data_IF_753488193917
#
_entry.id   IF_753488193917
#
_cell.length_a   1.000
_cell.length_b   1.000
_cell.length_c   1.000
_cell.angle_alpha   90.00
_cell.angle_beta   90.00
_cell.angle_gamma   90.00
#
_symmetry.space_group_name_H-M   'P 1'
#
loop_
_entity.id
_entity.type
_entity.pdbx_description
1 polymer ?
#
# COMPACT_ATOMS: atom_id res chain seq x y z
N UNK A 1 -13.60 7.87 16.72
CA UNK A 1 -13.85 7.59 15.25
C UNK A 1 -13.38 5.81 15.14
N UNK A 2 -14.77 5.46 15.25
CA UNK A 2 -14.77 3.89 15.11
C UNK A 2 -14.05 3.88 13.52
N UNK A 3 -13.35 3.14 13.57
CA UNK A 3 -12.28 2.15 12.66
C UNK A 3 -13.34 0.67 12.51
N UNK A 4 -14.62 1.27 11.21
CA UNK A 4 -15.41 0.06 10.77
C UNK A 4 -14.99 -1.23 10.14
N UNK A 5 -15.13 -2.29 11.28
CA UNK A 5 -14.54 -3.51 10.70
C UNK A 5 -15.58 -4.14 9.39
N UNK A 6 -15.97 -3.66 8.95
CA UNK A 6 -16.52 -3.81 7.41
C UNK A 6 -15.18 -3.57 6.56
N UNK A 7 -14.84 -4.28 5.81
CA UNK A 7 -13.71 -4.48 4.42
C UNK A 7 -14.68 -3.77 3.48
N UNK A 8 -15.05 -2.90 3.67
CA UNK A 8 -15.84 -1.53 2.45
C UNK A 8 -15.10 -0.63 1.84
N UNK A 9 -14.53 -1.53 1.09
CA UNK A 9 -13.43 -0.67 0.58
C UNK A 9 -12.68 -1.39 -0.98
N UNK A 10 -11.09 -0.63 -0.89
CA UNK A 10 -10.51 -1.05 -2.23
C UNK A 10 -10.28 -2.54 -2.61
N UNK A 11 -10.36 -3.21 -1.43
CA UNK A 11 -10.04 -4.87 -1.73
C UNK A 11 -10.82 -5.42 -1.99
N UNK A 12 -12.37 -5.53 -1.45
CA UNK A 12 -13.58 -6.58 -2.50
C UNK A 12 -13.57 -6.23 -3.69
N UNK A 13 -13.43 -4.73 -4.31
CA UNK A 13 -13.51 -4.26 -5.51
C UNK A 13 -12.03 -5.06 -6.66
N UNK A 14 -11.11 -4.74 -6.34
CA UNK A 14 -10.39 -5.63 -6.54
C UNK A 14 -10.23 -7.38 -6.99
N UNK A 15 -11.20 -7.73 -5.82
CA UNK A 15 -11.61 -9.25 -5.86
C UNK A 15 -12.49 -9.69 -7.15
N UNK A 16 -13.30 -8.89 -7.03
CA UNK A 16 -14.22 -8.45 -7.92
C UNK A 16 -13.86 -8.36 -9.42
N UNK A 17 -12.88 -8.90 -9.53
CA UNK A 17 -11.52 -9.12 -10.81
C UNK A 17 -11.06 -10.06 -10.96
N UNK A 18 -11.71 -11.41 -11.58
CA UNK A 18 -10.93 -12.65 -11.62
C UNK A 18 -9.48 -13.26 -11.91
N UNK A 19 -8.87 -11.90 -12.61
CA UNK A 19 -7.22 -12.48 -13.27
C UNK A 19 -6.67 -11.78 -11.95
N UNK A 20 -7.23 -10.99 -11.04
CA UNK A 20 -6.51 -10.38 -10.08
C UNK A 20 -5.57 -10.74 -9.03
N UNK A 21 -4.45 -11.00 -8.76
CA UNK A 21 -3.83 -11.69 -7.32
C UNK A 21 -3.13 -10.53 -6.53
N UNK A 22 -3.71 -10.63 -5.19
CA UNK A 22 -3.80 -9.60 -3.84
C UNK A 22 -2.54 -9.92 -3.16
N UNK A 23 -1.53 -8.81 -2.47
CA UNK A 23 -0.37 -9.05 -1.80
C UNK A 23 -1.12 -7.74 -0.86
N UNK A 24 -1.45 -8.28 0.55
CA UNK A 24 -1.76 -7.22 1.21
C UNK A 24 -0.92 -7.44 2.48
N UNK A 25 0.45 -6.10 1.97
CA UNK A 25 1.50 -5.73 3.07
C UNK A 25 0.88 -5.21 4.50
N UNK A 26 0.88 -5.59 5.60
CA UNK A 26 0.70 -4.81 6.57
C UNK A 26 1.80 -4.64 7.83
N UNK A 27 1.84 -4.21 8.96
CA UNK A 27 2.54 -4.17 10.08
C UNK A 27 2.03 -5.58 10.84
N UNK A 28 0.57 -5.55 10.78
CA UNK A 28 -0.40 -6.50 11.63
C UNK A 28 -1.58 -7.41 11.12
N UNK A 29 -1.01 -8.55 10.92
CA UNK A 29 -2.21 -8.93 9.15
C UNK A 29 -3.02 -9.76 9.92
N UNK A 30 -3.25 -9.78 11.64
CA UNK A 30 -4.25 -10.47 12.20
C UNK A 30 -5.62 -10.31 11.85
N UNK A 31 -6.02 -8.78 11.92
CA UNK A 31 -6.94 -8.40 10.58
C UNK A 31 -7.92 -8.88 9.78
N UNK A 32 -6.53 -9.45 8.46
CA UNK A 32 -6.88 -9.30 7.36
C UNK A 32 -6.84 -11.12 7.16
N UNK A 33 -6.64 -11.82 8.38
CA UNK A 33 -6.86 -13.28 7.84
C UNK A 33 -8.08 -13.65 7.03
N UNK A 34 -9.39 -13.44 7.63
CA UNK A 34 -10.68 -13.82 6.96
C UNK A 34 -10.38 -13.58 5.29
N UNK A 35 -9.65 -12.47 4.88
CA UNK A 35 -9.47 -12.96 3.31
C UNK A 35 -8.31 -13.10 2.88
N UNK A 36 -7.40 -14.27 3.32
CA UNK A 36 -6.69 -14.65 2.91
C UNK A 36 -7.00 -15.94 2.19
N UNK A 37 -6.82 -16.43 0.90
CA UNK A 37 -7.29 -17.55 0.29
C UNK A 37 -6.65 -17.51 -1.47
N UNK A 38 -6.84 -18.88 -2.21
CA UNK A 38 -5.43 -18.99 -3.45
C UNK A 38 -5.22 -17.58 -4.22
N UNK A 39 -6.42 -16.29 -3.93
CA UNK A 39 -5.96 -15.02 -5.01
C UNK A 39 -5.45 -14.18 -4.04
N UNK A 40 -5.40 -14.27 -2.51
CA UNK A 40 -4.97 -12.97 -1.68
C UNK A 40 -4.30 -13.68 -0.32
N UNK A 41 -2.67 -12.98 -0.55
CA UNK A 41 -1.34 -13.55 0.19
C UNK A 41 -1.63 -12.03 1.14
N UNK A 42 -1.30 -13.09 2.14
CA UNK A 42 -1.14 -11.78 3.37
C UNK A 42 0.33 -11.87 3.67
N UNK A 43 0.99 -10.32 3.36
CA UNK A 43 2.67 -10.38 3.88
C UNK A 43 2.24 -9.50 5.14
N UNK A 44 3.22 -10.09 6.73
CA UNK A 44 3.00 -9.31 7.51
C UNK A 44 4.92 -8.62 7.57
N UNK A 45 4.78 -7.62 7.29
CA UNK A 45 6.26 -6.94 7.11
C UNK A 45 6.49 -5.39 7.65
N UNK A 46 7.81 -5.12 7.29
CA UNK A 46 8.00 -3.32 8.05
C UNK A 46 8.60 -2.30 6.05
N UNK A 47 7.74 -1.46 6.07
CA UNK A 47 7.83 -0.78 4.88
C UNK A 47 9.20 0.38 4.83
N UNK A 48 9.85 0.32 6.26
CA UNK A 48 11.29 0.71 6.48
C UNK A 48 12.21 -0.22 6.41
N UNK A 49 12.05 -1.75 6.16
CA UNK A 49 12.61 -2.72 5.52
C UNK A 49 12.59 -2.98 4.44
N UNK A 50 13.58 -2.58 3.56
CA UNK A 50 13.74 -2.89 2.12
C UNK A 50 13.77 -4.30 2.02
N UNK A 51 14.14 -5.29 2.57
CA UNK A 51 14.01 -6.71 2.24
C UNK A 51 12.66 -6.99 2.73
N UNK A 52 11.64 -7.02 3.78
CA UNK A 52 10.01 -7.02 3.63
C UNK A 52 9.65 -6.40 2.39
N UNK A 53 9.69 -5.10 2.07
CA UNK A 53 8.93 -4.57 0.36
C UNK A 53 9.34 -5.77 -0.61
N UNK A 54 11.21 -6.08 -0.75
CA UNK A 54 10.92 -6.90 -1.78
C UNK A 54 10.02 -8.21 -2.05
N UNK A 55 10.76 -8.87 -1.27
CA UNK A 55 9.28 -9.88 -0.76
C UNK A 55 8.02 -10.14 -1.27
N UNK A 56 7.58 -8.92 -0.73
CA UNK A 56 6.02 -8.25 -1.11
C UNK A 56 5.63 -8.12 -2.46
N UNK A 57 6.93 -7.16 -2.74
CA UNK A 57 6.41 -6.35 -4.51
C UNK A 57 6.98 -7.58 -5.90
N UNK A 58 8.22 -8.45 -5.17
CA UNK A 58 8.39 -9.37 -6.20
C UNK A 58 7.22 -9.90 -7.14
N UNK A 59 7.41 -10.08 -8.20
CA UNK A 59 6.04 -10.38 -9.49
C UNK A 59 5.33 -9.75 -9.50
N UNK A 60 4.88 -8.72 -8.45
CA UNK A 60 3.82 -7.93 -8.97
C UNK A 60 3.86 -6.72 -9.93
N UNK A 61 2.83 -6.63 -11.04
CA UNK A 61 2.88 -5.63 -11.79
C UNK A 61 2.86 -4.11 -11.26
N UNK A 62 1.80 -4.10 -10.04
CA UNK A 62 0.70 -2.61 -9.32
C UNK A 62 1.51 -2.80 -8.14
N UNK A 63 1.69 -1.34 -7.97
CA UNK A 63 2.16 -1.40 -5.99
C UNK A 63 0.79 0.17 -5.82
N UNK A 64 -0.16 -0.31 -5.09
CA UNK A 64 -0.62 0.62 -4.16
C UNK A 64 -0.70 0.74 -2.97
N UNK A 65 -0.27 2.13 -2.59
CA UNK A 65 0.25 2.61 -1.19
C UNK A 65 -1.28 3.51 -0.81
N UNK A 66 -1.29 3.13 0.16
CA UNK A 66 -2.16 4.05 1.49
C UNK A 66 -1.35 4.53 2.41
N UNK A 67 -0.55 4.74 2.46
CA UNK A 67 0.06 4.57 3.88
C UNK A 67 0.11 6.44 4.10
N UNK A 68 -0.03 6.64 5.54
CA UNK A 68 -0.18 8.21 6.13
C UNK A 68 0.13 8.68 7.24
N UNK A 69 1.88 7.75 7.97
CA UNK A 69 2.16 8.22 8.79
C UNK A 69 3.48 8.95 8.78
N UNK A 70 3.80 9.12 10.14
CA UNK A 70 5.24 10.44 9.86
C UNK A 70 6.26 10.34 9.09
N UNK A 71 6.88 8.53 8.60
CA UNK A 71 7.56 8.57 7.76
C UNK A 71 7.19 8.40 6.22
N UNK A 72 6.35 8.83 6.10
CA UNK A 72 6.05 8.58 4.73
C UNK A 72 7.06 8.78 3.53
N UNK A 73 7.69 9.59 3.41
CA UNK A 73 8.71 10.23 2.50
C UNK A 73 10.01 8.76 2.74
N UNK A 74 10.26 8.59 3.68
CA UNK A 74 11.35 7.04 3.73
C UNK A 74 10.93 6.24 3.23
N UNK A 75 9.33 5.89 3.37
CA UNK A 75 8.36 4.59 3.75
C UNK A 75 8.25 4.92 1.79
N UNK A 76 7.99 5.88 1.21
CA UNK A 76 7.65 6.05 -0.46
C UNK A 76 9.07 6.06 -1.31
N UNK A 77 9.96 6.30 -0.41
CA UNK A 77 11.28 6.01 -0.99
C UNK A 77 12.20 4.76 -1.46
N UNK A 78 11.45 4.33 0.10
CA UNK A 78 11.81 2.85 0.00
C UNK A 78 10.92 1.70 -1.23
N UNK A 79 9.94 2.21 -0.78
CA UNK A 79 9.21 1.90 -2.41
C UNK A 79 9.29 1.40 -4.01
N UNK A 80 9.67 3.08 -4.04
CA UNK A 80 10.40 3.21 -4.99
C UNK A 80 11.75 2.77 -5.42
N UNK A 81 12.39 2.57 -4.91
CA UNK A 81 13.75 1.88 -5.17
C UNK A 81 13.64 0.78 -5.35
N UNK A 82 12.30 -0.08 -4.13
CA UNK A 82 12.27 -1.75 -4.29
C UNK A 82 11.76 -1.98 -5.81
N UNK A 83 10.76 -1.07 -6.42
CA UNK A 83 10.07 -1.06 -7.91
C UNK A 83 11.27 -1.11 -8.90
N UNK A 84 11.58 -0.08 -8.48
CA UNK A 84 12.93 0.06 -9.82
C UNK A 84 14.18 -1.18 -9.64
N UNK A 85 14.17 -1.50 -9.35
CA UNK A 85 15.24 -2.94 -8.20
C UNK A 85 14.31 -4.16 -8.60
N UNK A 86 13.46 -4.06 -9.14
CA UNK A 86 12.48 -5.48 -9.55
C UNK A 86 11.98 -4.93 -10.81
N UNK A 87 12.13 -3.77 -11.58
CA UNK A 87 11.19 -3.67 -12.46
C UNK A 87 9.43 -3.06 -12.52
N UNK A 88 9.03 -3.16 -11.42
CA UNK A 88 7.88 -2.80 -11.38
C UNK A 88 7.67 -1.08 -11.36
N UNK A 89 6.65 -1.17 -12.59
CA UNK A 89 6.55 0.34 -12.97
C UNK A 89 5.39 1.04 -12.78
N UNK A 90 4.15 0.47 -12.06
CA UNK A 90 2.97 1.43 -11.75
C UNK A 90 2.79 1.18 -10.17
N UNK A 91 2.97 2.42 -9.82
CA UNK A 91 3.19 2.89 -8.67
C UNK A 91 1.87 3.77 -8.01
N UNK A 92 1.29 3.75 -7.78
CA UNK A 92 -0.73 4.30 -7.19
C UNK A 92 -0.68 4.41 -5.88
N UNK A 93 -0.69 6.03 -5.51
CA UNK A 93 -0.24 6.35 -4.36
C UNK A 93 -1.43 6.97 -3.85
N UNK A 94 -2.22 7.30 -3.00
CA UNK A 94 -3.32 8.30 -2.38
C UNK A 94 -2.75 8.96 -1.23
N UNK A 95 -2.42 10.55 -1.82
CA UNK A 95 -1.66 11.46 -0.63
C UNK A 95 -2.93 12.48 -0.92
N UNK A 96 -2.92 13.38 0.00
CA UNK A 96 -3.33 14.17 0.82
C UNK A 96 -2.59 15.87 0.46
N UNK A 97 -2.93 16.64 -0.10
CA UNK A 97 -1.53 17.77 -0.81
C UNK A 97 -2.09 18.70 0.20
N UNK A 98 -1.19 19.68 0.33
CA UNK A 98 -1.24 20.70 1.35
C UNK A 98 -0.75 20.32 2.55
N UNK A 99 -0.49 19.39 3.15
CA UNK A 99 0.35 18.86 4.43
C UNK A 99 1.90 19.59 5.00
N UNK A 100 2.87 20.07 3.60
CA UNK A 100 4.14 20.25 3.78
C UNK A 100 4.14 21.52 3.46
N UNK A 101 2.98 22.51 3.50
CA UNK A 101 2.41 24.03 3.07
C UNK A 101 3.15 24.25 1.60
N UNK A 102 3.25 23.30 0.67
CA UNK A 102 3.42 23.13 -0.84
C UNK A 102 2.75 23.63 -1.45
N UNK A 103 1.05 24.09 -1.39
CA UNK A 103 0.49 24.68 -2.00
C UNK A 103 0.49 26.28 -1.67
N UNK A 104 0.16 27.02 -3.04
CA UNK A 104 -0.23 28.35 -2.61
C UNK A 104 -1.40 28.52 -1.54
N UNK A 105 -0.99 30.04 -1.39
CA UNK A 105 -1.74 30.19 0.29
C UNK A 105 -3.51 29.97 0.00
N UNK A 106 -4.30 29.95 -1.11
CA UNK A 106 -5.59 30.19 -1.66
C UNK A 106 -5.70 28.70 -1.35
N UNK A 107 -4.99 27.91 -1.68
CA UNK A 107 -5.85 26.33 -1.22
C UNK A 107 -5.62 25.77 0.16
N UNK A 108 -4.95 26.99 1.15
CA UNK A 108 -4.75 26.61 2.10
C UNK A 108 -5.78 26.15 3.84
N UNK A 109 -7.35 26.90 3.10
CA UNK A 109 -8.68 27.29 3.47
C UNK A 109 -9.90 26.34 3.37
#
# INVERSE_FOLDING_TARGET
MQVDTHFNGLFPRLLEQDDVQLTLFSRKRKQFYPLENKRVYLFEGNANNVEDLKKAIEGQDIVISTMSDMDLDIKTNNIVRTMQELGVQRFITISAGGIYKELLQAFNE
#
